data_IF_471844874364
#
_entry.id   IF_471844874364
#
_cell.length_a   1.000
_cell.length_b   1.000
_cell.length_c   1.000
_cell.angle_alpha   90.00
_cell.angle_beta   90.00
_cell.angle_gamma   90.00
#
_symmetry.space_group_name_H-M   'P 1'
#
loop_
_entity.id
_entity.type
_entity.pdbx_description
1 polymer ?
#
# COMPACT_ATOMS: atom_id res chain seq x y z
N UNK A 1 41.80 27.02 -2.01
CA UNK A 1 42.00 26.06 -3.61
C UNK A 1 41.30 25.23 -3.65
N UNK A 2 40.87 25.03 -4.75
CA UNK A 2 40.09 24.09 -5.12
C UNK A 2 40.28 22.96 -5.21
N UNK A 3 39.54 21.66 -5.53
CA UNK A 3 39.73 20.63 -6.22
C UNK A 3 38.50 19.88 -5.68
N UNK A 4 37.11 19.68 -6.78
CA UNK A 4 36.73 19.65 -8.43
C UNK A 4 37.40 18.07 -8.33
N UNK A 5 37.18 17.05 -7.96
CA UNK A 5 37.09 15.79 -8.78
C UNK A 5 35.90 15.49 -8.79
N UNK A 6 34.56 15.11 -9.23
CA UNK A 6 33.55 14.70 -9.60
C UNK A 6 33.65 12.79 -9.84
N UNK A 7 32.95 11.79 -9.45
CA UNK A 7 33.20 10.44 -9.46
C UNK A 7 33.20 10.32 -11.11
N UNK A 8 34.42 9.04 -11.42
CA UNK A 8 34.80 9.24 -12.93
C UNK A 8 33.67 8.02 -13.11
N UNK A 9 33.40 8.30 -14.53
CA UNK A 9 32.39 7.74 -15.57
C UNK A 9 32.73 6.40 -16.30
N UNK A 10 31.92 5.47 -15.47
CA UNK A 10 32.47 4.10 -16.67
C UNK A 10 31.60 3.80 -17.93
N UNK A 11 32.07 4.12 -18.74
CA UNK A 11 31.00 4.06 -19.91
C UNK A 11 30.58 2.43 -20.48
N UNK A 12 29.66 1.72 -19.43
CA UNK A 12 29.39 0.06 -20.05
C UNK A 12 28.15 -0.12 -19.00
N UNK A 13 26.99 0.98 -18.48
CA UNK A 13 26.09 0.30 -17.87
C UNK A 13 24.80 1.30 -18.35
N UNK A 14 23.94 0.70 -19.27
CA UNK A 14 22.53 0.89 -19.26
C UNK A 14 22.05 1.08 -18.26
N UNK A 15 21.77 1.78 -17.78
CA UNK A 15 20.62 2.09 -16.04
C UNK A 15 19.48 2.13 -17.04
N UNK A 16 18.52 1.34 -16.34
CA UNK A 16 17.02 1.37 -16.43
C UNK A 16 16.28 3.05 -16.03
N UNK A 17 16.15 3.47 -17.29
CA UNK A 17 15.95 5.02 -16.81
C UNK A 17 14.49 5.18 -16.21
N UNK A 18 14.12 5.46 -15.49
CA UNK A 18 12.93 6.19 -14.23
C UNK A 18 12.02 7.14 -14.96
N UNK A 19 11.45 6.79 -16.09
CA UNK A 19 10.68 8.11 -16.52
C UNK A 19 9.75 8.29 -16.05
N UNK A 20 9.88 8.00 -14.50
CA UNK A 20 8.83 8.87 -13.51
C UNK A 20 9.59 9.82 -12.43
N UNK A 21 10.16 9.95 -11.93
CA UNK A 21 11.11 11.06 -11.68
C UNK A 21 12.19 11.41 -12.11
N UNK A 22 12.53 12.87 -12.31
CA UNK A 22 13.56 13.07 -12.59
C UNK A 22 15.17 13.13 -11.52
N UNK A 23 15.58 12.53 -11.57
CA UNK A 23 17.37 12.56 -11.05
C UNK A 23 17.45 13.44 -11.38
N UNK A 24 16.97 14.85 -10.51
CA UNK A 24 18.18 16.25 -10.52
C UNK A 24 18.09 16.80 -9.35
N UNK A 25 19.66 16.96 -9.19
CA UNK A 25 20.16 17.24 -7.79
C UNK A 25 20.24 19.00 -7.94
N UNK A 26 19.41 19.73 -8.50
CA UNK A 26 19.38 21.35 -8.64
C UNK A 26 18.65 22.13 -8.80
N UNK A 27 16.93 21.00 -9.04
CA UNK A 27 15.61 21.50 -9.16
C UNK A 27 14.82 21.61 -7.42
N UNK A 28 14.44 22.83 -7.64
CA UNK A 28 13.53 23.34 -6.00
C UNK A 28 12.84 22.19 -5.83
N UNK A 29 12.29 21.67 -4.90
CA UNK A 29 11.23 20.51 -4.74
C UNK A 29 9.85 21.27 -5.88
N UNK A 30 9.22 20.35 -6.58
CA UNK A 30 7.93 20.84 -7.43
C UNK A 30 6.82 21.61 -6.94
N UNK A 31 6.66 21.43 -5.34
CA UNK A 31 5.98 22.17 -4.43
C UNK A 31 6.32 23.92 -5.06
N UNK A 32 7.38 24.11 -5.04
CA UNK A 32 7.73 25.37 -5.62
C UNK A 32 7.53 26.00 -6.98
N UNK A 33 7.14 24.86 -7.92
CA UNK A 33 7.27 25.45 -9.29
C UNK A 33 6.10 26.62 -9.48
N UNK A 34 6.37 27.29 -10.34
CA UNK A 34 4.97 28.17 -10.70
C UNK A 34 4.26 27.86 -11.31
N UNK A 35 4.30 26.49 -12.39
CA UNK A 35 3.07 26.32 -13.07
C UNK A 35 3.60 24.61 -12.97
N UNK A 36 2.79 24.25 -12.81
CA UNK A 36 2.84 22.52 -12.55
C UNK A 36 2.11 22.17 -13.72
N UNK A 37 3.17 20.99 -14.26
CA UNK A 37 3.11 20.79 -15.76
C UNK A 37 2.29 18.88 -15.49
N UNK A 38 1.37 19.14 -16.04
CA UNK A 38 -0.05 17.80 -15.78
C UNK A 38 0.30 16.64 -16.88
N UNK A 39 1.24 17.46 -17.44
CA UNK A 39 1.25 16.47 -18.87
C UNK A 39 1.94 14.90 -18.59
N UNK A 40 3.31 15.68 -17.89
CA UNK A 40 4.03 14.49 -16.70
C UNK A 40 2.69 13.04 -16.48
N UNK A 41 1.27 13.22 -16.02
CA UNK A 41 0.52 12.47 -15.21
C UNK A 41 -0.53 12.08 -16.57
N UNK A 42 -0.08 12.25 -17.68
CA UNK A 42 -0.76 11.97 -19.08
C UNK A 42 -1.42 10.48 -18.83
N UNK A 43 -0.05 9.75 -18.44
CA UNK A 43 -0.31 8.46 -18.51
C UNK A 43 -1.04 7.46 -17.31
N UNK A 44 -2.21 8.30 -16.74
CA UNK A 44 -2.20 7.92 -16.01
C UNK A 44 -2.66 5.93 -15.72
N UNK A 45 -2.57 5.29 -16.69
CA UNK A 45 -2.68 4.07 -16.55
C UNK A 45 -1.26 3.64 -16.40
N UNK A 46 -0.18 3.46 -16.41
CA UNK A 46 1.21 3.43 -16.35
C UNK A 46 1.55 3.79 -14.64
N UNK A 47 1.01 5.00 -13.80
CA UNK A 47 0.79 5.15 -12.46
C UNK A 47 0.19 4.29 -11.59
N UNK A 48 -0.77 3.53 -12.59
CA UNK A 48 -1.92 2.51 -11.72
C UNK A 48 -1.38 1.49 -11.99
N UNK A 49 -0.79 1.03 -12.88
CA UNK A 49 -0.22 -0.04 -13.24
C UNK A 49 0.51 -1.27 -12.18
N UNK A 50 0.88 -0.60 -10.54
CA UNK A 50 0.89 -1.20 -10.11
C UNK A 50 -0.18 -2.34 -9.38
N UNK A 51 -1.27 -1.62 -9.47
CA UNK A 51 -2.32 -1.91 -9.48
C UNK A 51 -3.80 -2.82 -10.23
N UNK A 52 -3.47 -4.06 -10.12
CA UNK A 52 -4.38 -4.45 -11.02
C UNK A 52 -5.53 -4.64 -10.27
N UNK A 53 -6.73 -4.42 -11.08
CA UNK A 53 -8.32 -4.04 -10.55
C UNK A 53 -8.23 -5.30 -9.66
N UNK A 54 -9.02 -5.28 -8.36
CA UNK A 54 -9.55 -6.50 -7.92
C UNK A 54 -10.21 -7.59 -9.01
N UNK A 55 -9.55 -9.02 -9.38
CA UNK A 55 -10.66 -9.66 -10.09
C UNK A 55 -11.81 -10.37 -8.90
N UNK A 56 -12.45 -10.40 -10.18
CA UNK A 56 -13.71 -11.25 -10.12
C UNK A 56 -13.81 -12.02 -8.59
N UNK A 57 -12.66 -13.06 -8.89
CA UNK A 57 -12.25 -14.38 -8.11
C UNK A 57 -11.67 -14.36 -6.39
N UNK A 58 -11.06 -12.51 -7.05
CA UNK A 58 -10.34 -12.37 -5.39
C UNK A 58 -11.75 -11.80 -4.26
N UNK A 59 -12.81 -11.16 -5.36
CA UNK A 59 -14.14 -10.32 -4.71
C UNK A 59 -14.48 -11.92 -4.19
N UNK A 60 -14.95 -12.42 -4.78
CA UNK A 60 -15.83 -13.92 -4.59
C UNK A 60 -14.88 -14.90 -3.09
N UNK A 61 -13.02 -14.76 -3.45
CA UNK A 61 -12.75 -15.69 -2.25
C UNK A 61 -12.89 -14.84 -1.17
N UNK A 62 -12.85 -13.20 -1.21
CA UNK A 62 -12.64 -12.39 0.33
C UNK A 62 -14.19 -12.67 0.85
N UNK A 63 -15.41 -12.50 0.32
CA UNK A 63 -16.67 -13.15 0.81
C UNK A 63 -17.23 -13.53 0.87
N UNK A 64 -16.49 -14.54 0.51
CA UNK A 64 -16.61 -16.88 1.21
C UNK A 64 -15.80 -16.79 2.49
N UNK A 65 -14.58 -15.93 2.50
CA UNK A 65 -13.59 -16.17 3.64
C UNK A 65 -14.37 -15.00 4.73
N UNK A 66 -14.96 -14.11 4.40
CA UNK A 66 -15.46 -13.23 5.56
C UNK A 66 -16.63 -13.92 5.99
N UNK A 67 -17.82 -14.49 5.36
CA UNK A 67 -19.04 -15.33 5.35
C UNK A 67 -18.73 -16.17 6.92
N UNK A 68 -17.66 -16.85 6.60
CA UNK A 68 -16.80 -17.76 7.94
C UNK A 68 -16.21 -17.09 9.02
N UNK A 69 -14.94 -16.18 8.68
CA UNK A 69 -14.06 -15.56 9.77
C UNK A 69 -14.18 -14.11 10.24
N UNK A 70 -15.60 -13.65 9.68
CA UNK A 70 -15.79 -12.43 10.21
C UNK A 70 -15.42 -12.70 11.71
N UNK A 71 -15.71 -13.03 12.36
CA UNK A 71 -15.96 -12.85 14.06
C UNK A 71 -14.28 -12.87 14.53
N UNK A 72 -13.35 -13.44 13.69
CA UNK A 72 -11.81 -13.28 14.06
C UNK A 72 -11.52 -12.01 13.47
N UNK A 73 -11.45 -11.73 12.44
CA UNK A 73 -11.26 -10.32 11.53
C UNK A 73 -11.55 -9.08 12.16
N UNK A 74 -13.01 -9.39 13.08
CA UNK A 74 -13.52 -8.00 13.85
C UNK A 74 -12.77 -7.99 15.39
N UNK A 75 -12.42 -9.50 16.35
CA UNK A 75 -11.61 -9.43 16.99
C UNK A 75 -10.16 -9.15 17.01
N UNK A 76 -9.73 -8.96 15.85
CA UNK A 76 -8.19 -9.10 15.22
C UNK A 76 -8.65 -7.12 15.00
N UNK A 77 -9.21 -6.41 14.76
CA UNK A 77 -9.63 -5.38 14.30
C UNK A 77 -8.96 -4.83 12.56
N UNK A 78 -9.37 -6.52 11.95
CA UNK A 78 -8.30 -6.49 10.37
C UNK A 78 -9.77 -6.59 9.44
N UNK A 79 -11.17 -6.52 9.96
CA UNK A 79 -11.95 -6.36 9.29
C UNK A 79 -12.48 -5.39 8.13
N UNK A 80 -12.24 -4.05 8.80
CA UNK A 80 -12.53 -2.96 7.77
C UNK A 80 -11.54 -2.69 7.07
N UNK A 81 -10.07 -2.90 7.30
CA UNK A 81 -9.26 -3.04 6.20
C UNK A 81 -9.01 -4.23 5.22
N UNK A 82 -9.50 -5.44 5.64
CA UNK A 82 -9.90 -6.14 4.69
C UNK A 82 -11.08 -5.62 3.64
N UNK A 83 -11.97 -4.95 4.20
CA UNK A 83 -13.11 -4.49 3.30
C UNK A 83 -12.69 -3.57 2.44
N UNK A 84 -12.06 -3.12 2.83
CA UNK A 84 -10.70 -2.00 1.70
C UNK A 84 -10.31 -2.69 0.64
N UNK A 85 -9.88 -3.97 0.82
CA UNK A 85 -9.63 -4.54 -0.71
C UNK A 85 -10.12 -5.20 -1.88
N UNK A 86 -11.92 -5.27 -1.18
CA UNK A 86 -13.55 -5.21 -2.10
C UNK A 86 -13.04 -3.91 -3.50
N UNK A 87 -12.25 -2.72 -3.13
CA UNK A 87 -12.83 -1.49 -3.62
C UNK A 87 -11.60 -1.13 -5.00
N UNK A 88 -12.11 -0.99 -6.30
CA UNK A 88 -10.95 -0.63 -7.09
C UNK A 88 -10.80 0.61 -7.14
N UNK A 89 -9.23 0.53 -6.84
CA UNK A 89 -8.61 2.42 -6.58
C UNK A 89 -8.56 3.05 -7.59
N UNK A 90 -9.45 2.34 -8.96
CA UNK A 90 -9.93 3.16 -10.13
C UNK A 90 -11.20 4.26 -9.65
N UNK A 91 -11.86 3.96 -8.28
CA UNK A 91 -13.14 4.42 -7.70
C UNK A 91 -12.09 5.87 -7.49
N UNK A 92 -11.07 6.05 -6.79
CA UNK A 92 -10.70 7.23 -6.38
C UNK A 92 -10.48 7.81 -7.71
N UNK A 93 -10.83 9.42 -7.47
CA UNK A 93 -10.50 10.57 -7.87
C UNK A 93 -8.82 10.68 -8.26
N UNK A 94 -8.36 10.19 -9.60
CA UNK A 94 -6.87 10.08 -10.15
C UNK A 94 -6.49 11.64 -9.44
N UNK A 95 -6.66 12.83 -9.35
CA UNK A 95 -6.34 14.38 -9.20
C UNK A 95 -6.31 13.93 -8.04
N UNK A 96 -6.72 13.30 -6.69
CA UNK A 96 -6.52 13.46 -5.85
C UNK A 96 -5.28 12.61 -5.36
N UNK A 97 -5.13 11.34 -5.74
CA UNK A 97 -3.76 10.39 -6.08
C UNK A 97 -2.45 11.42 -7.02
N UNK A 98 -3.18 12.04 -7.85
CA UNK A 98 -2.08 12.51 -7.80
C UNK A 98 -1.12 13.86 -7.26
N UNK A 99 -2.19 14.56 -6.58
CA UNK A 99 -1.88 15.45 -5.68
C UNK A 99 -1.10 14.95 -4.38
N UNK A 100 -1.67 13.91 -3.76
CA UNK A 100 -0.73 13.18 -2.72
C UNK A 100 0.50 13.13 -3.05
N UNK A 101 0.64 12.35 -4.62
CA UNK A 101 2.05 11.75 -4.89
C UNK A 101 3.40 13.52 -5.29
N UNK A 102 2.36 14.32 -5.80
CA UNK A 102 3.08 15.96 -5.88
C UNK A 102 3.57 16.30 -4.50
N UNK A 103 2.70 16.15 -3.25
CA UNK A 103 3.25 17.06 -2.41
C UNK A 103 4.31 15.90 -1.52
N UNK A 104 4.41 14.88 -1.51
CA UNK A 104 4.75 13.44 -0.99
C UNK A 104 6.50 14.07 -1.19
N UNK A 105 7.12 14.42 -0.45
CA UNK A 105 8.17 14.93 -0.54
C UNK A 105 9.38 12.93 -0.44
N UNK A 106 10.00 12.59 -0.81
CA UNK A 106 11.02 11.13 -0.30
C UNK A 106 11.64 11.59 0.92
N UNK A 107 12.72 12.55 0.58
CA UNK A 107 13.60 12.95 1.52
C UNK A 107 13.03 13.12 2.36
N UNK A 108 12.29 13.61 3.28
CA UNK A 108 11.51 14.18 4.24
C UNK A 108 10.69 13.63 5.10
N UNK A 109 9.83 12.52 4.00
CA UNK A 109 8.87 11.52 4.05
C UNK A 109 7.55 12.13 4.73
N UNK A 110 7.20 13.03 4.17
CA UNK A 110 6.35 14.28 4.73
C UNK A 110 5.74 14.60 3.22
N UNK A 111 4.51 14.96 3.38
CA UNK A 111 3.93 15.60 2.50
C UNK A 111 4.34 17.13 3.14
N UNK A 112 5.06 18.30 1.98
CA UNK A 112 5.16 19.30 1.82
C UNK A 112 4.08 20.42 1.29
N UNK A 113 3.39 20.73 2.38
CA UNK A 113 2.17 22.12 1.58
C UNK A 113 2.92 23.27 2.19
N UNK A 114 2.55 24.05 1.54
CA UNK A 114 2.63 25.74 1.81
C UNK A 114 2.89 25.97 3.29
N UNK A 115 1.93 25.70 4.07
CA UNK A 115 1.83 26.00 5.56
C UNK A 115 2.18 24.50 6.30
N UNK A 116 3.18 23.91 6.02
CA UNK A 116 4.33 22.80 6.58
C UNK A 116 4.09 21.99 6.17
N UNK A 117 4.81 20.87 7.14
CA UNK A 117 4.98 19.07 6.54
C UNK A 117 3.69 18.96 7.22
N UNK A 118 3.65 17.75 6.63
CA UNK A 118 2.46 16.96 7.10
C UNK A 118 2.96 15.34 6.97
N UNK A 119 3.14 14.58 8.10
CA UNK A 119 3.49 13.18 8.15
C UNK A 119 2.68 12.42 8.62
N UNK A 120 2.16 10.93 8.15
CA UNK A 120 1.65 9.73 8.65
C UNK A 120 1.70 9.66 9.78
N UNK A 121 0.44 9.40 10.81
CA UNK A 121 0.92 8.66 11.87
C UNK A 121 0.27 7.87 12.17
N UNK A 122 0.61 7.24 13.41
CA UNK A 122 -0.21 5.93 13.65
C UNK A 122 -1.53 6.12 13.94
N UNK A 123 -2.35 7.65 14.29
CA UNK A 123 -3.64 7.82 14.47
C UNK A 123 -4.14 7.69 13.06
N UNK A 124 -3.33 8.16 12.20
CA UNK A 124 -4.22 8.48 10.68
C UNK A 124 -4.07 7.03 10.32
N UNK A 125 -3.47 5.94 10.39
CA UNK A 125 -3.36 5.07 9.79
C UNK A 125 -4.48 4.30 10.65
N UNK A 126 -4.41 3.98 11.85
CA UNK A 126 -5.82 3.61 12.49
C UNK A 126 -6.98 3.97 12.58
N UNK A 127 -7.04 5.25 11.81
CA UNK A 127 -8.60 6.10 11.94
C UNK A 127 -9.00 5.57 9.75
N UNK A 128 -7.98 5.34 9.09
CA UNK A 128 -8.24 4.94 7.84
C UNK A 128 -8.81 3.35 7.94
N UNK A 129 -7.73 3.04 8.05
CA UNK A 129 -7.82 1.22 8.15
C UNK A 129 -8.22 0.46 8.93
N UNK A 130 -8.67 1.04 10.53
CA UNK A 130 -9.70 0.76 11.43
C UNK A 130 -8.70 -0.49 12.29
N UNK A 131 -7.08 -0.50 12.22
CA UNK A 131 -6.54 -1.24 12.64
C UNK A 131 -6.04 -0.98 14.40
N UNK A 132 -5.90 -2.22 15.09
CA UNK A 132 -5.33 -1.75 16.58
C UNK A 132 -3.93 -0.71 16.13
N UNK A 133 -4.01 0.26 17.28
CA UNK A 133 -3.13 1.18 17.92
C UNK A 133 -1.87 0.46 18.72
N UNK A 134 -1.98 -0.63 19.82
CA UNK A 134 -1.26 -1.43 20.50
C UNK A 134 -1.36 -2.95 19.79
N UNK A 135 -0.54 -3.40 20.45
CA UNK A 135 -0.50 -5.22 20.29
C UNK A 135 1.49 -4.85 20.15
N UNK A 136 1.35 -6.16 20.08
CA UNK A 136 2.82 -6.91 20.25
C UNK A 136 3.46 -6.86 18.86
N UNK A 137 4.68 -6.41 19.18
CA UNK A 137 5.90 -6.19 17.84
C UNK A 137 6.23 -7.29 16.65
N UNK A 138 5.51 -7.34 15.77
CA UNK A 138 5.71 -8.34 14.98
C UNK A 138 7.67 -8.33 14.34
N UNK A 139 8.13 -9.19 14.90
CA UNK A 139 9.51 -9.88 14.75
C UNK A 139 9.58 -11.26 13.75
N UNK A 140 10.17 -10.85 12.52
CA UNK A 140 10.14 -12.05 11.42
C UNK A 140 10.77 -13.24 12.97
N UNK A 141 11.64 -12.99 13.47
CA UNK A 141 13.08 -14.13 13.47
C UNK A 141 12.72 -14.34 15.01
N UNK A 142 11.42 -14.06 15.65
CA UNK A 142 11.01 -13.91 17.42
C UNK A 142 9.41 -14.90 17.35
N UNK A 143 8.90 -14.84 15.86
CA UNK A 143 7.56 -15.57 15.73
C UNK A 143 7.99 -16.85 15.42
N UNK A 144 7.99 -17.82 16.02
CA UNK A 144 7.69 -18.74 15.60
C UNK A 144 7.03 -19.62 14.76
N UNK A 145 7.08 -20.36 13.43
CA UNK A 145 6.13 -21.23 13.02
C UNK A 145 5.60 -21.81 13.78
N UNK A 146 3.64 -21.59 14.66
CA UNK A 146 3.23 -22.87 14.65
C UNK A 146 2.56 -23.94 14.37
N UNK A 147 2.21 -23.50 13.38
CA UNK A 147 2.07 -24.57 12.28
C UNK A 147 3.04 -25.03 11.21
N UNK A 148 3.65 -25.70 11.62
CA UNK A 148 5.12 -25.11 9.77
C UNK A 148 4.73 -25.73 8.86
N UNK A 149 4.71 -24.83 7.68
CA UNK A 149 4.41 -24.78 6.40
C UNK A 149 4.62 -26.06 5.77
N UNK A 150 4.93 -26.93 6.11
CA UNK A 150 5.15 -28.58 5.66
C UNK A 150 3.17 -29.18 5.94
N UNK A 151 2.97 -28.81 6.87
CA UNK A 151 1.78 -29.03 7.52
C UNK A 151 0.81 -29.00 6.99
N UNK A 152 1.00 -27.01 6.66
CA UNK A 152 -0.30 -26.92 5.41
C UNK A 152 -0.91 -27.27 4.28
N UNK A 153 -1.66 -27.42 3.45
CA UNK A 153 -2.44 -27.50 2.39
C UNK A 153 -1.93 -26.31 1.36
N UNK A 154 -1.25 -25.01 1.84
CA UNK A 154 -0.21 -24.86 0.93
C UNK A 154 0.20 -24.66 -0.33
N UNK A 155 -0.12 -24.34 -1.60
CA UNK A 155 0.51 -24.86 -3.10
C UNK A 155 1.56 -23.29 -3.10
N UNK A 156 3.04 -23.80 -2.95
CA UNK A 156 3.96 -22.57 -2.96
C UNK A 156 4.62 -22.86 -4.21
N UNK A 157 4.21 -23.38 -5.24
CA UNK A 157 4.74 -23.26 -6.35
C UNK A 157 3.55 -22.50 -7.57
N UNK A 158 2.60 -22.16 -7.06
CA UNK A 158 1.84 -21.07 -7.61
C UNK A 158 2.01 -19.82 -7.03
N UNK A 159 2.65 -19.21 -7.24
CA UNK A 159 2.75 -17.95 -6.15
C UNK A 159 2.67 -16.48 -6.67
N UNK A 160 2.38 -16.66 -7.83
CA UNK A 160 1.42 -15.74 -8.47
C UNK A 160 0.30 -15.12 -7.62
N UNK A 161 -0.04 -13.99 -7.79
CA UNK A 161 -1.28 -13.49 -7.02
C UNK A 161 -2.71 -14.42 -7.96
N UNK A 162 -2.59 -14.77 -9.40
CA UNK A 162 -4.11 -14.81 -10.08
C UNK A 162 -3.60 -16.67 -9.55
N UNK A 163 -2.17 -17.30 -9.74
CA UNK A 163 -2.71 -18.42 -10.14
C UNK A 163 -2.43 -19.05 -8.38
N UNK A 164 -1.87 -18.60 -7.30
CA UNK A 164 -2.40 -18.65 -5.93
C UNK A 164 -3.54 -18.17 -5.76
N UNK A 165 -4.54 -17.22 -5.72
CA UNK A 165 -5.77 -17.33 -5.78
C UNK A 165 -6.91 -18.54 -6.24
N UNK A 166 -6.44 -19.03 -7.55
CA UNK A 166 -7.11 -20.18 -8.52
C UNK A 166 -6.86 -21.74 -7.62
N UNK A 167 -5.85 -21.28 -6.77
CA UNK A 167 -5.39 -22.63 -6.08
C UNK A 167 -5.83 -22.89 -4.89
N UNK A 168 -6.27 -22.22 -4.15
CA UNK A 168 -6.74 -22.16 -2.77
C UNK A 168 -8.18 -21.49 -2.35
N UNK A 169 -8.75 -21.42 -3.31
CA UNK A 169 -10.37 -20.94 -3.60
C UNK A 169 -10.94 -21.71 -4.21
N UNK A 170 -11.65 -22.41 -2.34
CA UNK A 170 -12.35 -24.08 -2.44
C UNK A 170 -13.61 -23.46 -3.31
N UNK A 171 -14.20 -24.70 -3.67
CA UNK A 171 -15.49 -24.46 -4.23
C UNK A 171 -16.68 -24.06 -2.91
N UNK A 172 -17.81 -23.63 -3.72
CA UNK A 172 -18.75 -22.75 -2.75
C UNK A 172 -19.50 -23.69 -2.18
N UNK A 173 -19.58 -23.40 -0.65
CA UNK A 173 -20.47 -24.50 0.43
C UNK A 173 -19.61 -25.65 0.80
N UNK A 174 -18.29 -25.61 0.99
CA UNK A 174 -17.23 -26.40 1.51
C UNK A 174 -16.95 -25.12 2.85
N UNK A 175 -16.44 -26.00 3.94
CA UNK A 175 -16.53 -25.16 5.40
C UNK A 175 -14.60 -24.95 4.98
N UNK A 176 -14.61 -23.50 5.46
CA UNK A 176 -13.46 -22.55 5.59
C UNK A 176 -12.05 -23.18 6.51
N UNK A 177 -11.50 -24.20 5.42
CA UNK A 177 -10.05 -24.66 6.45
C UNK A 177 -9.20 -23.75 6.89
N UNK A 178 -8.27 -23.82 7.90
CA UNK A 178 -7.49 -23.18 8.57
C UNK A 178 -6.43 -22.86 7.57
N UNK A 179 -5.85 -23.58 6.62
CA UNK A 179 -4.75 -23.55 5.54
C UNK A 179 -5.32 -22.58 4.51
N UNK A 180 -6.97 -22.72 4.13
CA UNK A 180 -7.38 -21.66 3.38
C UNK A 180 -7.43 -20.18 3.96
N UNK A 181 -7.56 -20.25 5.11
CA UNK A 181 -8.17 -18.73 6.23
C UNK A 181 -6.28 -18.64 5.77
N UNK A 182 -5.47 -18.91 6.43
CA UNK A 182 -4.11 -18.45 6.52
C UNK A 182 -3.45 -18.62 4.91
N UNK A 183 -3.82 -19.43 4.06
CA UNK A 183 -3.31 -18.45 2.43
C UNK A 183 -3.97 -17.29 2.06
N UNK A 184 -5.55 -16.78 2.44
CA UNK A 184 -6.06 -15.83 1.85
C UNK A 184 -5.70 -14.72 2.96
N UNK A 185 -5.07 -14.72 3.87
CA UNK A 185 -4.69 -13.51 5.04
C UNK A 185 -3.06 -13.26 4.67
N UNK A 186 -2.14 -14.18 3.84
CA UNK A 186 -0.65 -14.63 3.50
C UNK A 186 -1.64 -13.42 1.90
N UNK A 187 -2.04 -13.77 1.13
CA UNK A 187 -2.67 -13.43 0.21
C UNK A 187 -2.49 -11.82 -0.18
N UNK A 188 -3.57 -11.48 1.00
CA UNK A 188 -4.03 -10.58 1.95
C UNK A 188 -3.19 -9.47 1.83
N UNK A 189 -2.10 -10.06 2.91
CA UNK A 189 -1.10 -9.22 3.47
C UNK A 189 0.17 -8.94 2.26
N UNK A 190 0.13 -9.75 1.47
CA UNK A 190 1.06 -9.39 0.03
C UNK A 190 0.31 -8.30 -1.14
N UNK A 191 -0.77 -8.75 -0.96
CA UNK A 191 -0.88 -7.69 -2.43
C UNK A 191 -1.93 -6.48 -2.01
N UNK A 192 -2.56 -6.46 -0.85
CA UNK A 192 -3.42 -5.16 -0.36
C UNK A 192 -2.42 -4.55 0.70
N UNK A 193 -2.09 -5.16 1.72
CA UNK A 193 -1.44 -4.51 2.85
C UNK A 193 0.21 -4.23 2.54
N UNK A 194 0.78 -4.71 1.69
CA UNK A 194 2.44 -4.55 1.84
C UNK A 194 3.05 -4.44 0.14
N UNK A 195 1.76 -4.75 -0.47
CA UNK A 195 1.75 -4.66 -2.24
C UNK A 195 3.47 -4.94 -3.01
N UNK A 196 3.49 -6.30 -2.43
CA UNK A 196 4.88 -7.02 -2.85
C UNK A 196 4.94 -6.65 -4.58
N UNK A 197 6.37 -6.04 -4.88
CA UNK A 197 6.42 -5.62 -6.12
C UNK A 197 6.23 -6.57 -6.61
N UNK A 198 6.86 -8.05 -6.66
CA UNK A 198 6.93 -8.95 -7.40
C UNK A 198 5.90 -9.72 -8.11
N UNK A 199 4.27 -8.87 -7.87
CA UNK A 199 3.10 -9.43 -7.64
C UNK A 199 2.94 -11.29 -7.43
N UNK A 200 3.81 -11.93 -6.62
CA UNK A 200 3.62 -12.97 -5.55
C UNK A 200 3.73 -12.78 -4.87
N UNK A 201 3.14 -13.86 -3.94
CA UNK A 201 3.09 -14.39 -2.65
C UNK A 201 4.09 -14.17 -2.34
N UNK A 202 4.77 -14.26 -1.45
CA UNK A 202 6.17 -14.88 -0.71
C UNK A 202 5.78 -15.26 0.28
N UNK A 203 6.84 -15.96 0.60
CA UNK A 203 6.85 -17.01 2.07
C UNK A 203 6.87 -16.44 2.99
N UNK A 204 7.49 -15.25 3.19
CA UNK A 204 8.21 -14.29 4.46
C UNK A 204 7.02 -13.89 5.20
N UNK A 205 5.91 -14.01 4.84
CA UNK A 205 4.57 -13.13 5.66
C UNK A 205 4.09 -14.38 6.25
N UNK A 206 4.32 -15.78 5.64
CA UNK A 206 3.52 -16.79 6.04
C UNK A 206 3.16 -16.59 7.96
N UNK A 207 4.44 -16.23 8.13
CA UNK A 207 4.42 -16.39 9.89
C UNK A 207 3.57 -15.35 10.09
N UNK A 208 3.84 -14.12 9.74
CA UNK A 208 2.52 -13.32 10.05
C UNK A 208 1.08 -13.70 10.16
N UNK A 209 1.16 -14.35 8.70
CA UNK A 209 -0.39 -14.41 8.21
C UNK A 209 -1.16 -15.46 9.18
N UNK A 210 -0.19 -16.76 9.77
CA UNK A 210 -0.41 -17.27 10.83
C UNK A 210 -0.81 -16.63 11.90
N UNK A 211 0.16 -16.01 12.38
CA UNK A 211 -0.31 -15.22 13.67
C UNK A 211 -1.66 -14.54 14.02
N UNK A 212 -2.00 -13.74 12.43
CA UNK A 212 -3.33 -13.31 12.42
C UNK A 212 -4.57 -14.53 12.86
N UNK A 213 -4.68 -15.31 11.75
CA UNK A 213 -4.92 -16.66 12.05
C UNK A 213 -5.77 -17.31 13.77
N UNK A 214 -4.31 -16.89 14.53
CA UNK A 214 -4.43 -17.81 15.70
C UNK A 214 -4.56 -16.49 16.66
N UNK A 215 -5.11 -15.55 16.17
CA UNK A 215 -5.44 -14.46 16.90
C UNK A 215 -4.23 -13.86 17.57
N UNK A 216 -3.55 -13.33 17.37
CA UNK A 216 -2.02 -13.33 18.05
C UNK A 216 -2.06 -11.60 18.17
N UNK A 217 -2.16 -10.93 19.05
CA UNK A 217 -1.90 -9.57 19.51
C UNK A 217 -0.84 -8.88 18.37
N UNK A 218 -0.60 -9.16 17.08
CA UNK A 218 -0.29 -8.13 16.43
C UNK A 218 -0.33 -6.97 15.82
N UNK A 219 0.17 -6.41 16.30
CA UNK A 219 0.11 -4.45 16.16
C UNK A 219 0.35 -4.30 14.50
N UNK A 220 -0.32 -4.55 13.50
CA UNK A 220 -0.53 -4.48 12.06
C UNK A 220 -0.51 -2.48 11.82
N UNK A 221 -0.80 -2.47 12.10
CA UNK A 221 -0.78 -0.53 11.96
C UNK A 221 0.40 0.02 12.41
N UNK A 222 1.30 -0.51 13.27
CA UNK A 222 2.67 -0.12 13.30
C UNK A 222 3.56 -0.71 12.32
N UNK A 223 3.19 -2.11 11.67
CA UNK A 223 3.93 -2.50 10.79
C UNK A 223 3.69 -1.76 9.73
N UNK A 224 2.75 -1.48 9.37
CA UNK A 224 1.94 -0.62 8.09
C UNK A 224 2.70 0.64 8.16
N UNK A 225 2.33 1.68 9.20
CA UNK A 225 3.20 2.77 9.45
C UNK A 225 5.34 2.42 8.94
N UNK A 226 5.29 1.79 9.60
CA UNK A 226 6.75 1.42 9.17
C UNK A 226 7.13 1.32 7.85
N UNK A 227 6.07 0.66 7.14
CA UNK A 227 5.99 0.28 5.33
C UNK A 227 5.89 1.26 4.83
N UNK A 228 4.89 1.84 5.29
CA UNK A 228 4.90 3.83 4.44
C UNK A 228 6.20 4.56 4.47
N UNK A 229 6.98 4.37 6.02
CA UNK A 229 7.88 5.48 5.86
C UNK A 229 9.15 4.52 5.45
N UNK A 230 9.45 3.08 4.71
CA UNK A 230 10.63 2.45 4.24
C UNK A 230 9.68 2.49 2.59
N UNK A 231 9.14 2.30 2.06
CA UNK A 231 8.65 2.18 0.70
C UNK A 231 8.63 3.63 -0.18
N UNK A 232 9.48 3.43 -1.17
CA UNK A 232 9.48 4.67 -2.18
C UNK A 232 8.53 4.88 -3.01
N UNK A 233 7.19 3.45 -3.35
CA UNK A 233 6.50 3.38 -4.11
C UNK A 233 5.31 3.29 -3.96
N UNK A 234 4.24 3.90 -4.28
CA UNK A 234 2.63 4.17 -4.23
C UNK A 234 2.53 2.90 -4.33
N UNK A 235 1.94 2.08 -3.06
CA UNK A 235 0.94 0.71 -2.98
C UNK A 235 -0.69 1.36 -2.74
N UNK A 236 -1.09 0.13 -2.46
CA UNK A 236 -2.75 -0.10 -2.43
C UNK A 236 -2.82 0.88 -1.29
N UNK A 237 -2.39 0.35 -0.19
CA UNK A 237 -2.37 0.38 1.22
C UNK A 237 -1.71 2.42 1.13
N UNK A 238 -1.31 2.83 0.58
CA UNK A 238 -0.61 4.09 0.33
C UNK A 238 -1.81 4.66 -0.29
N UNK A 239 -2.58 4.59 -1.58
CA UNK A 239 -3.38 4.94 -2.69
C UNK A 239 -4.48 5.18 -1.90
N UNK A 240 -4.74 4.45 -0.95
CA UNK A 240 -5.81 4.95 0.09
C UNK A 240 -5.63 5.68 1.11
N UNK A 241 -4.76 5.56 1.82
CA UNK A 241 -3.81 6.48 2.58
C UNK A 241 -3.94 7.97 2.29
N UNK A 242 -3.83 7.96 0.92
CA UNK A 242 -3.44 9.51 0.23
C UNK A 242 -4.63 10.17 -0.54
N UNK A 243 -6.02 9.25 -0.74
CA UNK A 243 -7.04 9.33 -1.10
C UNK A 243 -7.80 9.78 -0.06
N UNK A 244 -8.05 9.47 1.48
CA UNK A 244 -8.52 9.36 2.73
C UNK A 244 -7.76 10.69 3.39
N UNK A 245 -6.71 10.81 2.95
CA UNK A 245 -5.80 12.02 3.72
C UNK A 245 -6.21 13.08 2.90
N UNK A 246 -6.01 13.05 1.75
CA UNK A 246 -6.49 14.62 0.76
C UNK A 246 -7.97 14.61 1.12
N UNK A 247 -9.05 13.65 1.19
CA UNK A 247 -10.16 13.90 1.23
C UNK A 247 -10.40 14.74 2.44
N UNK A 248 -9.93 14.32 3.60
CA UNK A 248 -10.32 14.63 5.53
C UNK A 248 -9.83 16.16 5.46
N UNK A 249 -8.36 16.42 4.70
CA UNK A 249 -7.73 17.72 4.94
C UNK A 249 -8.49 18.99 3.99
N UNK A 250 -8.85 18.16 2.70
CA UNK A 250 -9.97 19.46 2.01
C UNK A 250 -11.13 19.57 2.15
N UNK A 251 -11.81 18.41 3.60
CA UNK A 251 -13.20 18.58 3.80
C UNK A 251 -12.67 20.09 5.34
N UNK A 252 -11.58 19.29 6.13
CA UNK A 252 -11.37 20.51 7.06
C UNK A 252 -10.96 21.53 7.02
N UNK A 253 -10.29 21.83 5.63
CA UNK A 253 -9.78 23.26 5.27
C UNK A 253 -10.03 23.25 4.15
N UNK A 254 -11.81 23.88 4.18
CA UNK A 254 -12.05 24.20 3.04
C UNK A 254 -11.79 25.64 2.39
N UNK A 255 -11.20 26.62 3.29
CA UNK A 255 -10.44 27.50 3.01
C UNK A 255 -9.52 27.54 1.96
N UNK A 256 -8.59 26.63 2.24
CA UNK A 256 -7.09 26.32 1.54
C UNK A 256 -7.41 25.31 0.16
N UNK A 257 -8.35 24.13 0.42
CA UNK A 257 -8.81 23.48 -0.64
C UNK A 257 -9.71 24.20 -1.56
N UNK A 258 -10.18 25.17 -1.67
CA UNK A 258 -11.05 26.16 -2.46
C UNK A 258 -10.00 27.11 -3.08
N UNK A 259 -9.16 28.03 -2.47
CA UNK A 259 -7.82 28.29 -3.12
C UNK A 259 -6.84 27.55 -3.75
N UNK A 260 -6.70 26.02 -3.36
CA UNK A 260 -5.18 25.49 -3.78
C UNK A 260 -5.81 24.82 -4.89
N UNK A 261 -7.28 24.14 -5.09
CA UNK A 261 -7.20 23.30 -5.92
C UNK A 261 -8.07 24.08 -7.14
N UNK A 262 -8.71 25.56 -6.78
CA UNK A 262 -9.58 26.45 -7.56
C UNK A 262 -8.07 27.11 -8.18
N UNK A 263 -7.41 28.19 -7.52
CA UNK A 263 -6.02 28.21 -8.60
C UNK A 263 -5.35 27.12 -9.40
N UNK A 264 -4.96 25.88 -9.05
CA UNK A 264 -4.63 25.05 -9.75
C UNK A 264 -5.25 24.24 -10.96
N UNK A 265 -6.21 24.27 -11.22
CA UNK A 265 -7.71 23.57 -11.57
C UNK A 265 -8.23 24.25 -12.44
N UNK A 266 -8.52 26.00 -11.67
CA UNK A 266 -9.27 26.92 -12.70
C UNK A 266 -8.88 27.77 -13.70
N UNK A 267 -7.56 27.80 -14.23
CA UNK A 267 -7.05 28.77 -14.75
C UNK A 267 -6.36 27.42 -16.35
N UNK A 268 -6.79 26.54 -16.11
CA UNK A 268 -7.03 26.37 -18.02
C UNK A 268 -7.99 26.66 -18.65
#
# INVERSE_FOLDING_TARGET
MHAFLGPFSNPSKKKPHNDLLPEDDSTLPFVYSPTIDLSLFSDIARMFRAFPPPKEKHIQWLERVEASKQSIWKEARILDFVQLSKYDLNVFDPQMLLSAIFFWNRETRAFEFPCGFVCPTLLDIVAITGLKPLGDHYLPDTLEEEIPMTETSIIWDKNTYSAFVSAHHDEEGTPITDSEHIAFLLYWLSACVFCTPSLQVPKYYYTLAQALHLKKKICLSKLLLASFYNSPKLNFSWAIFCYSYFHIFCIHHVSIGIIYFGLVFWTT
#
